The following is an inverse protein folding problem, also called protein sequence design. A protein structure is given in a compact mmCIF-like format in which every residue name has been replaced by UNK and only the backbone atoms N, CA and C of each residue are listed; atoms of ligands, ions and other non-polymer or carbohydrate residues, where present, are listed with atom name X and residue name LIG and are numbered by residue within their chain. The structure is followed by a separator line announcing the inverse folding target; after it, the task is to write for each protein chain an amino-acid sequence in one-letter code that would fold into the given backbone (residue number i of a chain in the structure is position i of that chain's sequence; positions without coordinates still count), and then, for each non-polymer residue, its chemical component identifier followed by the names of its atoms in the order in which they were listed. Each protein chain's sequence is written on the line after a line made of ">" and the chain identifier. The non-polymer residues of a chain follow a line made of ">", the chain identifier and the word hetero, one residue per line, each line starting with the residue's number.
data_IF_228317513018
#
_entry.id   IF_228317513018
#
_cell.length_a   1.000
_cell.length_b   1.000
_cell.length_c   1.000
_cell.angle_alpha   90.00
_cell.angle_beta   90.00
_cell.angle_gamma   90.00
#
_symmetry.space_group_name_H-M   'P 1'
#
loop_
_entity.id
_entity.type
_entity.pdbx_description
1 polymer ?
#
# COMPACT_ATOMS: atom_id res chain seq x y z
N UNK A 1 4.08 -9.10 26.26
CA UNK A 1 4.46 -9.35 24.69
C UNK A 1 3.94 -10.90 24.69
N UNK A 2 3.85 -11.49 24.68
CA UNK A 2 3.54 -12.85 24.08
C UNK A 2 2.02 -13.04 23.58
N UNK A 3 1.35 -12.75 24.60
CA UNK A 3 -0.31 -12.61 24.02
C UNK A 3 0.04 -11.79 23.38
N UNK A 4 0.01 -10.62 23.50
CA UNK A 4 -0.59 -9.87 21.93
C UNK A 4 -0.11 -10.75 20.74
N UNK A 5 1.62 -11.24 20.26
CA UNK A 5 1.88 -11.51 19.24
C UNK A 5 1.17 -13.35 18.94
N UNK A 6 0.56 -13.63 19.93
CA UNK A 6 -0.19 -14.57 19.59
C UNK A 6 -2.03 -14.39 19.05
N UNK A 7 -2.47 -13.43 19.64
CA UNK A 7 -4.02 -12.74 18.61
C UNK A 7 -3.21 -12.31 17.58
N UNK A 8 -2.50 -11.45 17.43
CA UNK A 8 -1.52 -10.54 15.91
C UNK A 8 -1.93 -11.60 14.86
N UNK A 9 -1.71 -12.74 15.04
CA UNK A 9 -1.75 -13.85 14.50
C UNK A 9 -2.82 -14.55 13.74
N UNK A 10 -3.60 -14.22 14.16
CA UNK A 10 -5.07 -14.61 13.66
C UNK A 10 -5.76 -14.16 12.29
N UNK A 11 -5.86 -12.48 12.10
CA UNK A 11 -5.93 -11.83 11.23
C UNK A 11 -5.17 -12.30 10.28
N UNK A 12 -3.90 -12.24 10.15
CA UNK A 12 -2.66 -12.52 9.09
C UNK A 12 -2.72 -14.20 8.66
N UNK A 13 -4.02 -15.11 8.69
CA UNK A 13 -3.32 -16.22 8.56
C UNK A 13 -3.66 -16.30 7.11
N UNK A 14 -3.32 -16.86 6.24
CA UNK A 14 -3.35 -16.46 4.36
C UNK A 14 -4.52 -17.43 4.20
N UNK A 15 -4.89 -18.39 5.04
CA UNK A 15 -6.19 -18.68 4.27
C UNK A 15 -7.14 -18.46 5.15
N UNK A 16 -7.46 -17.89 5.64
CA UNK A 16 -8.57 -16.65 5.94
C UNK A 16 -9.01 -15.54 4.70
N UNK A 17 -8.13 -15.02 4.53
CA UNK A 17 -7.94 -13.77 3.62
C UNK A 17 -8.23 -14.99 2.28
N UNK A 18 -7.90 -15.69 2.02
CA UNK A 18 -7.70 -16.71 0.56
C UNK A 18 -9.17 -16.83 0.67
N UNK A 19 -9.95 -17.63 1.37
CA UNK A 19 -11.33 -17.68 1.89
C UNK A 19 -12.19 -16.70 1.74
N UNK A 20 -12.14 -15.88 2.17
CA UNK A 20 -12.57 -14.56 1.51
C UNK A 20 -12.55 -13.67 0.22
N UNK A 21 -11.14 -13.58 -0.04
CA UNK A 21 -10.92 -13.21 -1.63
C UNK A 21 -11.44 -14.08 -2.47
N UNK A 22 -11.64 -15.47 -2.39
CA UNK A 22 -12.68 -16.64 -2.93
C UNK A 22 -13.91 -16.57 -3.04
N UNK A 23 -14.09 -16.48 -1.92
CA UNK A 23 -15.74 -15.67 -1.89
C UNK A 23 -16.18 -14.42 -2.35
N UNK A 24 -15.30 -13.79 -2.60
CA UNK A 24 -15.57 -12.00 -2.76
C UNK A 24 -15.79 -12.49 -4.52
N UNK A 25 -14.58 -12.83 -5.06
CA UNK A 25 -14.27 -13.31 -6.58
C UNK A 25 -15.49 -13.77 -7.03
N UNK A 26 -16.22 -15.21 -6.38
CA UNK A 26 -16.97 -15.97 -6.96
C UNK A 26 -18.39 -14.94 -6.90
N UNK A 27 -18.69 -14.30 -5.63
CA UNK A 27 -20.13 -13.38 -5.64
C UNK A 27 -20.05 -12.27 -6.94
N UNK A 28 -18.69 -11.71 -7.06
CA UNK A 28 -18.75 -10.79 -7.76
C UNK A 28 -18.42 -11.43 -8.81
N UNK A 29 -18.47 -12.10 -9.57
CA UNK A 29 -17.43 -13.04 -11.13
C UNK A 29 -18.37 -12.28 -12.32
N UNK A 30 -17.79 -11.93 -13.21
CA UNK A 30 -17.60 -11.60 -14.17
C UNK A 30 -18.07 -9.47 -14.26
N UNK A 31 -17.90 -9.35 -12.94
CA UNK A 31 -18.41 -7.35 -12.07
C UNK A 31 -17.06 -7.05 -11.71
N UNK A 32 -16.04 -7.65 -11.30
CA UNK A 32 -14.82 -7.44 -10.81
C UNK A 32 -13.70 -7.82 -11.77
N UNK A 33 -13.11 -6.75 -12.32
CA UNK A 33 -11.95 -6.99 -13.39
C UNK A 33 -10.53 -7.25 -12.62
N UNK A 34 -10.04 -6.82 -11.28
CA UNK A 34 -8.91 -6.60 -10.32
C UNK A 34 -9.35 -6.85 -9.11
N UNK A 35 -8.19 -7.13 -8.32
CA UNK A 35 -8.33 -7.27 -6.48
C UNK A 35 -7.02 -7.00 -6.47
N UNK A 36 -6.89 -5.93 -5.18
CA UNK A 36 -5.51 -5.71 -4.92
C UNK A 36 -5.95 -6.08 -3.37
N UNK A 37 -4.64 -7.22 -3.12
CA UNK A 37 -4.50 -7.52 -1.60
C UNK A 37 -3.58 -6.71 -1.02
N UNK A 38 -4.34 -6.50 0.42
CA UNK A 38 -3.83 -5.52 1.57
C UNK A 38 -3.20 -3.81 1.02
N UNK A 39 -3.30 -3.35 1.83
CA UNK A 39 -3.04 -2.08 1.99
C UNK A 39 -1.47 -1.65 2.92
N UNK A 40 -0.99 -1.05 1.83
CA UNK A 40 0.49 -0.33 2.86
C UNK A 40 0.86 -1.46 3.88
N UNK A 41 1.43 -2.40 3.40
CA UNK A 41 2.08 -3.85 4.51
C UNK A 41 3.53 -3.31 5.30
N UNK A 42 3.71 -1.84 4.82
CA UNK A 42 5.17 -1.48 5.53
C UNK A 42 4.71 -0.80 6.76
N UNK A 43 3.26 -0.18 6.87
CA UNK A 43 3.55 0.70 8.21
C UNK A 43 2.46 -0.13 9.13
N UNK A 44 2.81 0.23 10.47
CA UNK A 44 2.02 -0.12 11.65
C UNK A 44 1.13 -0.45 11.66
N UNK A 45 -0.22 0.56 11.25
CA UNK A 45 -1.18 0.64 11.93
C UNK A 45 -2.08 -0.32 10.99
N UNK A 46 -1.65 -0.38 9.71
CA UNK A 46 -2.25 -1.66 8.65
C UNK A 46 -1.95 -2.66 9.75
N UNK A 47 -0.55 -2.90 10.20
CA UNK A 47 -0.21 -4.58 10.94
C UNK A 47 -0.54 -4.45 12.16
N UNK A 48 -1.84 -3.55 12.48
CA UNK A 48 -2.09 -3.99 13.86
C UNK A 48 -1.33 -3.09 15.03
N UNK A 49 -0.44 -2.43 14.58
CA UNK A 49 0.03 -1.58 15.82
C UNK A 49 1.76 -2.25 15.98
N UNK A 50 2.64 -3.38 14.52
CA UNK A 50 3.98 -3.52 14.91
C UNK A 50 4.06 -4.00 13.30
N UNK A 51 5.36 -3.61 12.82
CA UNK A 51 5.71 -4.20 11.69
C UNK A 51 7.19 -4.03 11.65
N UNK A 52 8.05 -5.23 10.51
CA UNK A 52 9.36 -5.12 10.80
C UNK A 52 9.40 -6.20 9.19
N UNK A 53 10.42 -5.98 8.88
CA UNK A 53 11.06 -6.35 7.49
C UNK A 53 11.01 -8.42 7.41
N UNK A 54 10.68 -8.97 8.48
CA UNK A 54 10.03 -10.53 8.77
C UNK A 54 8.55 -10.73 8.47
N UNK A 55 8.07 -9.54 8.02
CA UNK A 55 6.72 -9.07 8.02
C UNK A 55 6.35 -9.58 6.68
N UNK A 56 7.29 -9.36 5.54
CA UNK A 56 7.17 -9.32 4.13
C UNK A 56 7.33 -10.39 3.58
N UNK A 57 7.70 -11.39 4.21
CA UNK A 57 7.30 -12.69 3.80
C UNK A 57 6.32 -13.49 4.36
N UNK A 58 5.83 -13.10 5.23
CA UNK A 58 4.00 -13.26 5.77
C UNK A 58 3.00 -12.51 4.51
N UNK A 59 3.74 -11.41 4.26
CA UNK A 59 2.67 -10.67 3.28
C UNK A 59 2.77 -11.65 2.07
N UNK A 60 4.07 -11.85 1.91
CA UNK A 60 3.83 -13.09 0.17
C UNK A 60 3.20 -14.33 0.50
N UNK A 61 3.35 -14.75 1.70
CA UNK A 61 2.40 -15.98 1.83
C UNK A 61 0.93 -15.55 1.57
N UNK A 62 0.14 -14.83 2.33
CA UNK A 62 -0.76 -14.02 1.91
C UNK A 62 -1.15 -14.02 0.66
N UNK A 63 -0.27 -12.95 -0.09
CA UNK A 63 -0.06 -12.65 -1.45
C UNK A 63 -0.82 -14.18 -2.33
N UNK A 64 0.03 -14.95 -2.00
CA UNK A 64 0.22 -16.28 -3.05
C UNK A 64 -1.18 -17.14 -2.33
N UNK A 65 -1.67 -17.48 -1.11
CA UNK A 65 -2.97 -17.79 -1.20
C UNK A 65 -4.14 -16.91 -1.43
N UNK A 66 -4.49 -15.81 -1.44
CA UNK A 66 -4.76 -15.19 -2.08
C UNK A 66 -4.98 -14.64 -3.58
N UNK A 67 -3.71 -15.27 -4.73
CA UNK A 67 -4.01 -15.31 -6.02
C UNK A 67 -4.88 -16.79 -6.13
N UNK A 68 -3.80 -17.55 -5.81
CA UNK A 68 -4.67 -19.10 -6.03
C UNK A 68 -6.08 -19.59 -6.01
N UNK A 69 -6.71 -18.78 -4.51
CA UNK A 69 -8.19 -19.03 -4.15
C UNK A 69 -9.00 -17.98 -4.91
N UNK A 70 -8.14 -16.72 -6.01
CA UNK A 70 -8.85 -15.81 -6.99
C UNK A 70 -8.77 -16.43 -8.34
N UNK A 71 -7.98 -17.29 -9.15
CA UNK A 71 -7.54 -17.42 -10.08
C UNK A 71 -8.25 -19.10 -10.26
N UNK A 72 -8.63 -19.42 -9.15
CA UNK A 72 -9.42 -20.80 -8.95
C UNK A 72 -10.62 -20.77 -9.51
N UNK A 73 -11.08 -19.27 -9.25
CA UNK A 73 -12.38 -19.38 -8.99
C UNK A 73 -12.86 -18.53 -10.69
N UNK A 74 -11.49 -17.50 -11.21
CA UNK A 74 -11.60 -16.57 -12.67
C UNK A 74 -10.27 -16.26 -12.54
N UNK A 75 -9.63 -17.13 -13.90
CA UNK A 75 -8.31 -16.96 -14.26
C UNK A 75 -7.75 -15.50 -14.81
N UNK A 76 -8.95 -14.56 -14.98
CA UNK A 76 -9.03 -13.30 -15.98
C UNK A 76 -9.05 -12.26 -14.88
N UNK A 77 -9.40 -12.16 -13.61
CA UNK A 77 -9.28 -11.30 -11.88
C UNK A 77 -7.87 -11.25 -12.01
N UNK A 78 -7.23 -9.68 -12.77
CA UNK A 78 -5.80 -9.51 -12.60
C UNK A 78 -5.90 -8.89 -10.58
N UNK A 79 -4.82 -9.89 -10.06
CA UNK A 79 -4.42 -9.48 -8.80
C UNK A 79 -3.35 -8.87 -8.66
N UNK A 80 -3.47 -7.63 -8.03
CA UNK A 80 -2.40 -6.99 -7.32
C UNK A 80 -2.08 -7.02 -6.40
N UNK A 81 -0.60 -6.37 -6.51
CA UNK A 81 0.13 -6.54 -4.86
C UNK A 81 -0.20 -5.15 -4.18
N UNK A 82 -0.88 -5.32 -2.64
CA UNK A 82 -0.80 -3.61 -2.01
C UNK A 82 0.12 -3.07 -2.05
N UNK A 83 -0.12 -2.28 -2.62
CA UNK A 83 0.87 -0.62 -2.71
C UNK A 83 1.82 -0.77 -1.16
N UNK A 84 2.91 0.32 -1.09
CA UNK A 84 3.70 0.55 -0.06
C UNK A 84 3.58 1.85 0.22
N UNK A 85 3.38 2.26 1.44
CA UNK A 85 3.28 3.78 2.14
C UNK A 85 5.09 4.32 1.69
N UNK A 86 4.99 5.41 0.72
CA UNK A 86 6.38 6.14 0.48
C UNK A 86 6.99 6.15 2.06
N UNK A 87 8.21 6.01 2.37
CA UNK A 87 8.83 6.49 3.72
C UNK A 87 10.08 6.19 4.04
N UNK A 88 10.93 7.03 4.55
CA UNK A 88 12.07 6.42 5.37
C UNK A 88 12.17 5.98 6.46
N UNK A 89 10.80 5.87 6.93
CA UNK A 89 10.68 5.63 8.76
C UNK A 89 10.92 4.33 8.72
N UNK A 90 11.81 3.97 10.20
CA UNK A 90 12.09 2.73 10.27
C UNK A 90 12.27 2.45 11.68
N UNK A 91 10.71 2.61 12.31
CA UNK A 91 10.16 2.35 13.83
C UNK A 91 9.22 1.36 13.36
N UNK A 92 9.45 0.31 14.32
CA UNK A 92 8.45 -1.10 14.33
C UNK A 92 7.22 -1.05 14.48
N UNK A 93 6.85 0.27 15.71
CA UNK A 93 5.64 0.46 15.70
C UNK A 93 4.91 1.60 14.78
N UNK A 94 5.91 2.15 14.13
CA UNK A 94 5.09 3.03 13.05
C UNK A 94 5.56 2.49 11.65
N UNK A 95 6.30 2.32 10.86
CA UNK A 95 6.57 2.15 9.67
C UNK A 95 8.49 1.37 9.89
N UNK A 96 7.98 0.64 8.52
CA UNK A 96 9.59 0.33 7.69
C UNK A 96 9.84 0.84 6.43
N UNK A 97 10.83 1.07 5.62
CA UNK A 97 11.12 1.98 4.68
C UNK A 97 10.53 0.83 3.77
N UNK A 98 9.80 1.61 2.61
CA UNK A 98 9.26 1.05 1.55
C UNK A 98 10.47 0.10 0.79
N UNK A 99 11.06 0.60 0.22
CA UNK A 99 12.10 0.12 -0.67
C UNK A 99 12.98 -1.17 -0.01
N UNK A 100 13.00 -1.13 1.33
CA UNK A 100 13.68 -2.18 2.04
C UNK A 100 12.97 -3.24 2.15
N UNK A 101 11.25 -3.18 2.94
CA UNK A 101 10.33 -3.64 2.88
C UNK A 101 10.08 -4.39 1.22
N UNK A 102 10.17 -3.81 0.02
CA UNK A 102 10.14 -4.29 -1.00
C UNK A 102 11.60 -5.36 -1.30
N UNK A 103 12.35 -4.95 -1.63
CA UNK A 103 13.51 -5.75 -1.13
C UNK A 103 13.60 -7.07 -0.29
N UNK A 104 13.11 -7.04 0.87
CA UNK A 104 12.49 -8.41 1.54
C UNK A 104 11.33 -8.86 0.80
N UNK A 105 9.87 -8.50 0.67
CA UNK A 105 8.92 -9.43 -0.01
C UNK A 105 9.99 -9.88 -1.23
N UNK A 106 10.63 -9.22 -2.55
CA UNK A 106 11.72 -9.78 -3.63
C UNK A 106 12.20 -11.05 -2.62
N UNK A 107 13.08 -10.89 -1.94
CA UNK A 107 14.24 -12.19 -1.29
C UNK A 107 13.26 -12.93 -0.94
N UNK A 108 12.02 -13.02 -0.45
CA UNK A 108 11.57 -14.03 0.20
C UNK A 108 11.80 -15.27 -0.58
N UNK A 109 12.34 -16.61 0.08
CA UNK A 109 11.92 -17.79 -0.46
C UNK A 109 11.97 -17.99 -2.07
N UNK A 110 13.38 -17.45 -2.28
CA UNK A 110 13.84 -17.49 -3.81
C UNK A 110 12.59 -16.73 -5.09
N UNK A 111 12.41 -15.60 -4.35
CA UNK A 111 11.45 -14.69 -5.07
C UNK A 111 10.03 -15.47 -5.63
N UNK A 112 9.22 -16.46 -4.42
CA UNK A 112 8.47 -16.94 -5.08
C UNK A 112 7.45 -16.18 -4.95
N UNK A 113 7.08 -14.37 -4.71
CA UNK A 113 6.41 -13.84 -5.04
C UNK A 113 5.75 -13.41 -6.63
N UNK A 114 7.17 -13.62 -7.53
CA UNK A 114 7.09 -13.73 -8.62
C UNK A 114 6.08 -14.56 -9.75
N UNK A 115 5.22 -15.28 -8.67
CA UNK A 115 4.55 -16.65 -9.80
C UNK A 115 3.02 -16.17 -8.81
N UNK A 116 2.79 -15.37 -8.31
CA UNK A 116 1.65 -14.79 -7.38
C UNK A 116 1.14 -13.79 -7.30
N UNK A 117 1.26 -12.62 -8.22
CA UNK A 117 0.90 -11.37 -8.71
C UNK A 117 0.86 -11.51 -10.09
N UNK A 118 0.05 -10.84 -10.96
CA UNK A 118 -0.31 -10.56 -12.07
C UNK A 118 0.41 -8.99 -12.69
N UNK A 119 -0.06 -8.00 -11.16
CA UNK A 119 0.71 -6.72 -11.29
C UNK A 119 0.85 -5.97 -9.80
N UNK A 120 2.46 -5.27 -9.98
CA UNK A 120 2.72 -4.32 -8.82
C UNK A 120 1.65 -3.31 -8.63
N UNK A 121 1.13 -3.20 -7.48
CA UNK A 121 0.56 -1.60 -6.97
C UNK A 121 2.02 -1.12 -6.18
N UNK A 122 2.13 0.54 -5.94
CA UNK A 122 2.99 1.46 -6.00
C UNK A 122 1.62 2.87 -5.44
N UNK A 123 2.41 3.17 -4.51
CA UNK A 123 1.52 4.54 -3.91
C UNK A 123 2.75 5.56 -4.13
N UNK A 124 2.82 6.34 -5.42
CA UNK A 124 3.99 7.60 -5.54
C UNK A 124 3.62 8.91 -5.24
N UNK A 125 3.03 9.40 -3.95
CA UNK A 125 2.67 10.57 -3.49
C UNK A 125 4.00 11.82 -3.93
N UNK A 126 3.42 13.07 -4.39
CA UNK A 126 4.90 13.52 -4.45
C UNK A 126 5.16 14.48 -3.35
N UNK A 127 3.97 14.50 -2.36
CA UNK A 127 4.09 15.61 -1.09
C UNK A 127 3.61 17.08 -1.25
N UNK A 128 4.62 17.67 -1.46
CA UNK A 128 4.51 19.32 -2.12
C UNK A 128 5.44 19.47 -3.41
N UNK A 129 6.40 18.25 -3.97
CA UNK A 129 6.96 18.52 -5.03
C UNK A 129 6.67 18.43 -6.11
N UNK A 130 7.14 19.24 -7.49
CA UNK A 130 6.29 19.16 -8.90
C UNK A 130 6.80 17.66 -9.08
N UNK A 131 5.61 17.05 -9.88
CA UNK A 131 6.12 15.49 -10.49
C UNK A 131 7.29 15.38 -11.12
N UNK A 132 8.06 16.39 -12.06
CA UNK A 132 8.69 16.03 -12.81
C UNK A 132 10.52 16.14 -11.74
N UNK A 133 10.25 16.23 -10.76
CA UNK A 133 11.58 16.50 -9.75
C UNK A 133 11.52 15.44 -9.28
N UNK A 134 13.44 15.08 -8.90
CA UNK A 134 13.94 13.90 -8.18
C UNK A 134 15.01 13.98 -7.49
N UNK A 135 14.94 13.67 -6.07
CA UNK A 135 16.31 13.81 -5.03
C UNK A 135 17.30 12.82 -6.08
N UNK A 136 18.56 13.16 -5.43
CA UNK A 136 19.47 14.07 -5.51
C UNK A 136 19.31 15.29 -7.14
N UNK A 137 18.59 14.66 -8.16
CA UNK A 137 19.31 14.78 -9.69
C UNK A 137 19.07 16.29 -9.90
N UNK A 138 17.08 16.62 -9.79
CA UNK A 138 16.70 17.53 -9.84
C UNK A 138 15.86 17.88 -8.94
N UNK A 139 16.45 18.22 -7.90
CA UNK A 139 15.22 18.57 -6.91
C UNK A 139 14.74 19.74 -6.26
N UNK A 140 13.44 19.15 -5.79
CA UNK A 140 12.38 20.68 -5.71
C UNK A 140 13.24 21.54 -4.81
N UNK A 141 12.37 22.89 -4.94
CA UNK A 141 13.13 24.07 -4.42
C UNK A 141 11.79 24.69 -2.82
N UNK A 142 10.91 23.30 -2.85
CA UNK A 142 9.34 23.79 -1.78
C UNK A 142 10.37 24.26 -0.45
N UNK A 143 9.54 24.33 0.58
CA UNK A 143 10.31 25.04 1.74
C UNK A 143 10.28 23.34 2.84
N UNK A 144 10.41 22.40 2.44
CA UNK A 144 10.72 21.10 3.15
C UNK A 144 10.01 20.13 2.48
N UNK A 145 10.27 18.58 2.70
CA UNK A 145 9.96 17.31 2.30
C UNK A 145 10.28 17.06 1.07
N UNK A 146 11.81 17.68 0.85
CA UNK A 146 12.01 17.32 -0.49
C UNK A 146 13.68 17.07 -0.42
N UNK A 147 14.39 16.56 0.65
CA UNK A 147 15.63 15.69 0.59
C UNK A 147 16.12 14.39 0.37
N UNK A 148 14.96 13.76 -0.18
CA UNK A 148 14.80 12.23 0.13
C UNK A 148 14.05 11.63 -1.11
N UNK A 149 14.30 11.02 -1.70
CA UNK A 149 13.79 10.00 -2.92
C UNK A 149 12.42 9.72 -2.63
N UNK A 150 12.13 9.25 -1.66
CA UNK A 150 10.69 8.95 -1.15
C UNK A 150 9.73 9.85 -0.97
N UNK A 151 9.93 11.42 -0.97
CA UNK A 151 9.01 12.96 -1.17
C UNK A 151 8.65 12.98 -2.40
N UNK A 152 8.82 12.02 -3.80
CA UNK A 152 8.84 12.38 -5.02
C UNK A 152 7.78 11.68 -5.57
N UNK A 153 6.97 12.23 -6.41
CA UNK A 153 6.12 11.11 -7.35
C UNK A 153 7.30 10.60 -8.25
N UNK A 154 8.38 10.84 -9.01
CA UNK A 154 9.67 9.94 -9.25
C UNK A 154 9.93 9.03 -8.60
N UNK A 155 9.86 8.83 -7.19
CA UNK A 155 9.67 7.29 -6.46
C UNK A 155 9.40 5.61 -7.41
N UNK A 156 8.34 6.11 -7.96
CA UNK A 156 8.02 4.98 -8.61
C UNK A 156 9.13 4.26 -9.79
N UNK A 157 10.23 5.02 -9.73
CA UNK A 157 11.27 4.75 -10.95
C UNK A 157 12.04 4.04 -9.22
N UNK A 158 12.20 3.82 -8.28
CA UNK A 158 13.09 3.15 -7.27
C UNK A 158 12.59 1.77 -7.42
N UNK A 159 10.96 1.74 -7.25
CA UNK A 159 10.14 0.75 -7.02
C UNK A 159 10.61 0.19 -8.36
N UNK A 160 10.63 0.76 -9.74
CA UNK A 160 10.98 -0.04 -10.85
C UNK A 160 11.93 -0.66 -10.82
N UNK A 161 13.33 -0.24 -10.37
CA UNK A 161 14.81 -0.64 -9.92
C UNK A 161 14.92 -1.67 -9.29
N UNK A 162 13.96 -1.49 -8.20
CA UNK A 162 14.09 -3.10 -7.27
C UNK A 162 13.53 -3.87 -7.97
N UNK A 163 12.37 -3.72 -9.07
CA UNK A 163 11.78 -4.82 -10.02
C UNK A 163 12.36 -4.72 -10.86
N UNK A 164 14.04 -4.62 -11.11
CA UNK A 164 14.47 -4.71 -12.15
C UNK A 164 16.02 -5.69 -11.48
N UNK A 165 16.34 -5.73 -10.15
CA UNK A 165 17.52 -5.87 -9.49
C UNK A 165 17.08 -7.58 -9.48
N UNK A 166 15.52 -7.83 -9.24
CA UNK A 166 14.72 -9.46 -8.59
C UNK A 166 14.67 -9.76 -10.10
N UNK A 167 14.62 -9.48 -11.60
CA UNK A 167 14.07 -9.92 -12.16
C UNK A 167 12.29 -10.32 -12.51
N UNK A 168 11.77 -9.01 -12.52
CA UNK A 168 10.59 -9.04 -12.12
C UNK A 168 9.87 -7.91 -12.93
N UNK A 169 10.90 -7.29 -14.41
CA UNK A 169 10.41 -6.16 -15.33
C UNK A 169 9.45 -6.71 -16.22
N UNK A 170 9.06 -8.31 -16.23
CA UNK A 170 7.89 -8.96 -16.89
C UNK A 170 6.67 -8.30 -16.58
N UNK A 171 6.71 -7.93 -15.25
CA UNK A 171 5.01 -7.40 -14.52
C UNK A 171 5.09 -5.82 -14.62
N UNK A 172 3.92 -5.70 -15.17
CA UNK A 172 3.85 -4.24 -14.94
C UNK A 172 3.85 -3.25 -13.53
N UNK A 173 3.21 -2.43 -13.42
CA UNK A 173 3.00 -1.40 -12.34
C UNK A 173 1.53 -0.83 -12.50
N UNK A 174 0.97 -0.88 -10.74
CA UNK A 174 -0.21 -0.01 -10.86
C UNK A 174 -0.45 1.16 -10.27
N UNK A 175 -0.22 2.43 -10.12
CA UNK A 175 -0.18 3.55 -9.36
C UNK A 175 -1.81 3.31 -8.60
N UNK A 176 -2.04 2.27 -7.76
CA UNK A 176 -2.80 2.56 -6.65
C UNK A 176 -3.31 3.18 -6.12
N UNK A 177 -2.51 4.63 -5.75
CA UNK A 177 -2.66 5.75 -5.07
C UNK A 177 -1.87 6.69 -5.89
N UNK A 178 -2.29 7.81 -5.97
CA UNK A 178 -0.96 8.88 -6.19
C UNK A 178 -1.62 10.55 -5.98
N UNK A 179 -1.17 11.68 -5.86
CA UNK A 179 -1.38 12.46 -5.47
C UNK A 179 -0.49 13.83 -4.37
N UNK A 180 -1.73 15.00 -4.90
CA UNK A 180 -0.22 16.32 -3.31
C UNK A 180 -2.14 16.67 -2.79
N UNK A 181 -1.77 16.63 -1.48
CA UNK A 181 -2.29 17.61 -0.45
C UNK A 181 -2.67 18.84 -0.61
N UNK A 182 -3.45 19.53 -0.15
CA UNK A 182 -3.61 20.79 -0.03
C UNK A 182 -4.07 21.30 1.48
N UNK A 183 -3.72 22.61 1.42
CA UNK A 183 -4.23 22.93 3.05
C UNK A 183 -5.02 22.46 3.58
N UNK A 184 -3.92 22.25 5.01
CA UNK A 184 -4.87 20.97 6.20
C UNK A 184 -4.52 21.38 7.26
N UNK A 185 -4.53 20.46 8.83
CA UNK A 185 -4.06 20.64 10.04
C UNK A 185 -3.81 19.28 10.61
N UNK A 186 -4.05 18.21 9.59
CA UNK A 186 -3.47 16.76 10.03
C UNK A 186 -2.30 16.87 10.73
N UNK A 187 -1.49 16.05 11.29
CA UNK A 187 -0.19 15.85 11.84
C UNK A 187 0.57 15.14 11.14
N UNK A 188 1.68 15.75 10.58
CA UNK A 188 2.27 15.40 9.34
C UNK A 188 1.86 15.29 8.13
N UNK A 189 1.12 15.82 8.01
CA UNK A 189 0.71 16.41 6.40
C UNK A 189 0.93 17.79 6.37
N UNK A 190 1.48 18.42 6.86
CA UNK A 190 1.91 19.94 6.99
C UNK A 190 2.36 20.13 5.40
N UNK A 191 3.09 19.69 4.67
CA UNK A 191 3.48 20.03 3.33
C UNK A 191 2.36 19.88 2.36
N UNK A 192 1.05 19.72 2.65
CA UNK A 192 0.07 19.93 2.30
C UNK A 192 -0.26 21.67 2.09
N UNK A 193 0.35 22.06 2.93
CA UNK A 193 0.14 23.57 3.11
C UNK A 193 0.91 24.19 2.13
N UNK A 194 1.85 23.63 1.52
CA UNK A 194 2.90 24.60 0.30
C UNK A 194 2.15 24.39 -0.56
N UNK A 195 0.81 23.66 -1.05
CA UNK A 195 0.03 23.47 -2.70
C UNK A 195 -1.24 23.94 -2.38
N UNK A 196 -0.93 24.72 -3.63
CA UNK A 196 -2.78 25.34 -3.67
C UNK A 196 -3.48 24.28 -4.58
N UNK A 197 -4.86 25.01 -4.19
CA UNK A 197 -5.86 23.78 -5.20
C UNK A 197 -5.53 23.71 -6.86
N UNK A 198 -4.64 25.47 -7.35
CA UNK A 198 -4.40 25.50 -8.61
C UNK A 198 -2.88 24.33 -8.62
N UNK A 199 -2.62 24.38 -7.76
CA UNK A 199 -1.03 23.65 -7.62
C UNK A 199 -1.17 22.37 -7.95
N UNK A 200 -2.19 21.85 -7.30
CA UNK A 200 -2.52 20.66 -6.89
C UNK A 200 -3.04 19.95 -8.56
N UNK A 201 -3.96 20.92 -9.13
CA UNK A 201 -4.32 20.46 -10.32
C UNK A 201 -3.44 20.13 -11.75
N UNK A 202 -2.17 21.43 -11.69
CA UNK A 202 -1.11 21.00 -12.19
C UNK A 202 -0.15 19.74 -12.04
N UNK A 203 -0.05 19.76 -10.88
CA UNK A 203 0.71 18.63 -10.83
C UNK A 203 0.26 17.02 -11.22
N UNK A 204 -1.21 17.18 -10.72
CA UNK A 204 -2.19 16.11 -11.15
C UNK A 204 -2.06 15.52 -12.40
N UNK A 205 -2.26 16.57 -13.43
CA UNK A 205 -2.28 16.32 -14.87
C UNK A 205 -1.12 16.52 -15.36
N UNK A 206 0.19 17.29 -14.84
CA UNK A 206 1.32 17.37 -15.50
C UNK A 206 1.72 15.53 -15.18
N UNK A 207 1.81 14.59 -13.75
CA UNK A 207 1.85 13.62 -13.90
C UNK A 207 1.25 12.20 -14.10
N UNK A 208 -0.34 12.70 -14.88
CA UNK A 208 -1.03 11.98 -15.52
C UNK A 208 0.00 11.79 -17.18
N UNK A 209 0.10 13.22 -17.65
CA UNK A 209 0.73 13.03 -18.89
C UNK A 209 2.05 12.49 -18.89
N UNK A 210 2.90 12.06 -17.77
CA UNK A 210 4.06 11.97 -17.87
C UNK A 210 4.39 10.40 -17.51
N UNK A 211 3.46 9.77 -16.84
CA UNK A 211 3.30 8.35 -16.75
C UNK A 211 2.52 7.97 -18.01
N UNK A 212 1.56 8.75 -18.93
CA UNK A 212 0.99 8.54 -20.57
C UNK A 212 2.45 8.30 -21.59
N UNK A 213 3.08 9.08 -21.18
CA UNK A 213 4.51 9.74 -22.42
C UNK A 213 5.69 8.60 -21.48
N UNK A 214 5.86 8.62 -20.68
CA UNK A 214 7.05 8.12 -20.64
C UNK A 214 7.20 6.90 -19.58
N UNK A 215 6.48 6.43 -18.94
CA UNK A 215 5.92 5.27 -18.34
C UNK A 215 5.03 3.80 -18.46
N UNK A 216 5.80 3.75 -20.14
CA UNK A 216 5.13 2.51 -20.73
C UNK A 216 4.70 1.24 -20.33
N UNK A 217 5.58 0.74 -18.79
CA UNK A 217 5.37 -0.09 -18.00
C UNK A 217 4.03 0.02 -16.68
N UNK A 218 3.12 1.19 -16.95
CA UNK A 218 2.43 1.24 -16.10
C UNK A 218 1.30 1.57 -17.45
N UNK A 219 0.34 0.84 -16.14
CA UNK A 219 -1.37 0.35 -17.11
C UNK A 219 -2.15 1.41 -16.83
N UNK A 220 -2.25 1.49 -15.31
CA UNK A 220 -3.60 1.86 -14.65
C UNK A 220 -2.97 2.80 -13.47
N UNK A 221 -3.40 4.58 -13.46
CA UNK A 221 -2.90 5.10 -12.24
C UNK A 221 -4.27 5.49 -11.96
N UNK A 222 -4.74 5.81 -10.21
CA UNK A 222 -5.72 6.06 -9.56
C UNK A 222 -6.03 6.99 -8.22
N UNK A 223 -6.34 8.03 -8.85
CA UNK A 223 -5.83 9.39 -8.03
C UNK A 223 -6.45 9.10 -6.92
N UNK A 224 -5.64 9.46 -5.10
CA UNK A 224 -6.35 9.78 -4.28
C UNK A 224 -6.59 11.16 -4.01
N UNK A 225 -7.83 11.35 -3.69
CA UNK A 225 -9.33 10.83 -3.88
C UNK A 225 -10.35 11.45 -4.65
N UNK A 226 -11.57 11.50 -5.37
CA UNK A 226 -12.02 11.74 -5.83
C UNK A 226 -13.45 12.91 -4.87
N UNK A 227 -13.57 11.94 -3.14
CA UNK A 227 -14.34 12.72 -2.62
C UNK A 227 -14.77 12.69 -0.99
N UNK A 228 -13.28 12.69 -0.55
CA UNK A 228 -13.31 12.30 1.52
C UNK A 228 -13.64 13.59 1.99
N UNK A 229 -13.24 14.84 1.53
CA UNK A 229 -14.26 16.02 2.09
C UNK A 229 -15.05 16.26 2.07
N UNK A 230 -16.20 15.07 1.32
CA UNK A 230 -17.44 15.36 1.38
C UNK A 230 -17.93 14.51 3.01
N UNK A 231 -17.06 13.09 2.35
CA UNK A 231 -17.22 11.99 3.17
C UNK A 231 -17.28 12.31 4.95
N UNK A 232 -15.89 12.55 4.96
CA UNK A 232 -15.43 13.56 6.46
C UNK A 232 -16.68 14.48 7.02
N UNK A 233 -16.96 15.58 5.94
CA UNK A 233 -18.26 16.27 6.52
C UNK A 233 -19.58 15.74 6.66
N UNK A 234 -19.61 14.74 5.81
CA UNK A 234 -21.01 14.16 6.27
C UNK A 234 -21.08 12.66 7.64
N UNK A 235 -20.15 12.87 8.55
CA UNK A 235 -19.31 12.39 8.87
C UNK A 235 -18.88 12.78 10.74
N UNK A 236 -19.22 14.11 10.24
CA UNK A 236 -19.18 15.54 11.46
C UNK A 236 -17.41 15.37 11.71
N UNK A 237 -16.95 15.38 10.66
CA UNK A 237 -15.29 15.41 10.92
C UNK A 237 -14.62 16.44 10.51
N UNK A 238 -13.56 16.79 10.95
CA UNK A 238 -12.86 18.12 10.75
C UNK A 238 -13.03 18.18 9.08
N UNK A 239 -13.48 19.16 8.31
CA UNK A 239 -12.92 19.57 6.85
C UNK A 239 -11.36 19.84 6.19
N UNK A 240 -10.31 19.82 7.31
CA UNK A 240 -8.67 20.23 6.83
C UNK A 240 -8.30 18.87 7.95
N UNK A 241 -8.91 17.76 7.29
CA UNK A 241 -8.41 16.28 7.88
C UNK A 241 -7.48 16.35 6.55
N UNK A 242 -6.76 15.60 6.38
CA UNK A 242 -5.78 15.24 5.47
C UNK A 242 -6.51 14.36 4.18
N UNK A 243 -7.65 13.11 4.53
CA UNK A 243 -8.10 12.75 3.15
C UNK A 243 -9.19 13.32 2.36
N UNK A 244 -9.54 14.67 3.21
CA UNK A 244 -10.27 15.78 2.55
C UNK A 244 -9.34 16.67 1.54
N UNK A 245 -7.89 16.89 2.11
CA UNK A 245 -7.23 17.35 0.97
C UNK A 245 -6.23 17.12 -0.06
N UNK A 246 -6.52 16.10 0.03
CA UNK A 246 -6.82 15.24 -1.27
C UNK A 246 -7.49 15.49 -2.61
N UNK A 247 -9.11 15.51 -1.76
CA UNK A 247 -9.84 15.17 -2.64
C UNK A 247 -9.80 16.41 -4.01
N UNK A 248 -10.69 15.86 -5.04
CA UNK A 248 -10.83 16.84 -6.29
C UNK A 248 -12.45 17.44 -6.51
N UNK A 249 -13.09 16.78 -5.17
CA UNK A 249 -14.24 17.74 -5.42
C UNK A 249 -14.39 18.36 -3.27
N UNK A 250 -14.73 19.22 -3.37
CA UNK A 250 -15.33 20.24 -2.02
C UNK A 250 -16.03 19.22 -1.27
N UNK A 251 -16.37 19.99 -0.12
CA UNK A 251 -17.17 19.39 0.88
C UNK A 251 -18.68 19.24 0.44
N UNK A 252 -19.30 20.10 -0.53
CA UNK A 252 -20.31 20.91 -1.69
C UNK A 252 -20.69 20.38 -2.40
N UNK A 253 -19.91 19.47 -2.86
CA UNK A 253 -19.79 18.63 -4.17
C UNK A 253 -19.63 19.61 -5.50
N UNK A 254 -19.25 20.88 -4.84
CA UNK A 254 -18.14 21.48 -5.92
C UNK A 254 -17.25 21.15 -6.50
N UNK A 255 -16.85 21.30 -7.70
CA UNK A 255 -15.69 21.07 -8.37
C UNK A 255 -14.79 21.53 -7.70
N UNK A 256 -13.18 21.15 -7.50
CA UNK A 256 -12.16 21.93 -7.64
C UNK A 256 -11.39 22.14 -8.91
N UNK A 257 -10.44 22.95 -9.08
CA UNK A 257 -9.31 22.88 -9.86
C UNK A 257 -9.10 21.97 -10.53
N UNK A 258 -8.97 20.64 -9.77
CA UNK A 258 -8.13 19.53 -10.21
C UNK A 258 -8.73 18.60 -10.90
N UNK A 259 -10.27 18.44 -10.37
CA UNK A 259 -11.45 17.93 -11.37
C UNK A 259 -11.38 18.26 -12.42
N UNK A 260 -11.63 20.05 -12.84
CA UNK A 260 -11.44 20.45 -13.88
C UNK A 260 -10.44 19.74 -15.21
N UNK A 261 -9.05 19.97 -14.47
CA UNK A 261 -7.86 19.83 -15.36
C UNK A 261 -7.91 18.40 -15.20
N UNK A 262 -7.90 17.70 -14.62
CA UNK A 262 -8.59 15.84 -15.19
C UNK A 262 -8.99 15.61 -16.03
N UNK A 263 -10.49 16.07 -15.72
CA UNK A 263 -11.44 15.70 -17.09
C UNK A 263 -11.29 16.16 -18.26
N UNK A 264 -10.35 17.51 -18.07
CA UNK A 264 -9.79 18.48 -19.53
C UNK A 264 -8.16 17.74 -20.69
N UNK A 265 -7.95 16.90 -19.20
CA UNK A 265 -6.46 16.44 -19.92
C UNK A 265 -7.23 15.31 -20.42
N UNK A 266 -7.98 14.01 -19.65
CA UNK A 266 -8.82 13.01 -20.28
C UNK A 266 -9.64 13.15 -21.35
N UNK A 267 -10.13 14.27 -21.75
CA UNK A 267 -10.84 14.49 -22.89
C UNK A 267 -9.95 15.29 -23.78
N UNK A 268 -8.64 15.63 -23.86
CA UNK A 268 -7.63 16.01 -24.87
C UNK A 268 -7.20 15.03 -25.44
N UNK A 269 -7.15 13.67 -24.64
CA UNK A 269 -6.14 12.27 -24.79
C UNK A 269 -7.22 11.66 -25.92
N UNK A 270 -8.84 11.14 -25.54
CA UNK A 270 -9.65 10.86 -26.31
C UNK A 270 -10.10 11.32 -27.44
N UNK A 271 -9.94 12.61 -27.60
CA UNK A 271 -9.60 13.46 -28.76
C UNK A 271 -7.97 13.35 -29.51
N UNK A 272 -7.64 13.42 -29.16
CA UNK A 272 -6.13 13.12 -29.65
C UNK A 272 -5.87 11.38 -30.53
N UNK A 273 -6.58 10.87 -29.55
CA UNK A 273 -6.62 8.97 -29.97
C UNK A 273 -7.20 8.88 -31.01
N UNK A 274 -8.77 10.06 -31.03
CA UNK A 274 -9.42 9.87 -31.82
C UNK A 274 -9.48 10.84 -33.68
N UNK A 275 -7.86 11.34 -33.19
CA UNK A 275 -7.32 11.45 -34.76
C UNK A 275 -6.33 10.89 -35.07
N UNK A 276 -6.07 9.61 -34.16
CA UNK A 276 -4.77 8.34 -34.52
C UNK A 276 -3.11 8.45 -33.29
N UNK A 277 -3.58 9.85 -32.87
CA UNK A 277 -2.51 10.04 -32.28
C UNK A 277 -2.18 9.50 -30.44
N UNK A 278 -2.24 8.16 -31.07
CA UNK A 278 -2.11 7.14 -29.79
C UNK A 278 -0.67 7.06 -29.42
N UNK A 279 -0.43 6.70 -27.83
CA UNK A 279 0.60 6.58 -27.43
C UNK A 279 1.42 5.35 -27.60
N UNK A 280 2.46 5.28 -27.62
CA UNK A 280 3.11 3.88 -27.67
C UNK A 280 2.14 3.08 -27.09
N UNK A 281 2.81 1.34 -27.37
CA UNK A 281 1.70 0.41 -26.34
C UNK A 281 1.83 0.08 -25.64
N UNK A 282 1.35 -0.20 -23.98
CA UNK A 282 1.83 -0.16 -23.05
C UNK A 282 1.75 -1.28 -22.62
N UNK A 283 3.44 -1.55 -22.22
CA UNK A 283 3.89 -3.15 -22.47
C UNK A 283 2.60 -3.85 -21.41
N UNK A 284 2.60 -5.23 -22.05
CA UNK A 284 1.23 -5.90 -21.63
C UNK A 284 2.32 -7.42 -21.25
N UNK A 285 2.48 -8.06 -20.60
CA UNK A 285 2.67 -8.97 -20.24
C UNK A 285 2.14 -10.16 -20.58
N UNK A 286 2.32 -11.66 -21.29
CA UNK A 286 1.49 -12.99 -21.91
C UNK A 286 1.10 -13.54 -20.49
N UNK A 287 0.02 -13.39 -20.59
CA UNK A 287 -1.21 -14.10 -19.74
C UNK A 287 -0.29 -15.21 -18.54
N UNK A 288 -0.23 -14.93 -17.41
CA UNK A 288 0.00 -16.18 -16.45
C UNK A 288 -0.16 -17.22 -17.08
N UNK A 289 0.78 -18.44 -17.23
CA UNK A 289 0.99 -19.55 -17.41
C UNK A 289 -0.25 -20.46 -16.47
N UNK A 290 -1.48 -21.28 -16.54
CA UNK A 290 -2.04 -21.58 -14.83
C UNK A 290 -1.13 -22.22 -14.37
N UNK A 291 -1.09 -22.28 -13.28
CA UNK A 291 -0.33 -22.75 -12.21
C UNK A 291 -0.89 -23.97 -12.24
N UNK A 292 -0.10 -25.52 -12.42
CA UNK A 292 -0.56 -26.67 -12.74
C UNK A 292 -1.68 -27.09 -11.05
N UNK A 293 -2.13 -27.13 -11.60
CA UNK A 293 -3.82 -28.07 -10.77
C UNK A 293 -2.88 -29.03 -9.81
N UNK A 294 -2.38 -28.20 -8.60
CA UNK A 294 -2.11 -29.38 -6.99
C UNK A 294 -3.17 -29.78 -6.52
N UNK A 295 -4.17 -31.22 -7.39
CA UNK A 295 -4.76 -31.33 -6.86
C UNK A 295 -5.24 -31.75 -5.35
N UNK A 296 -5.50 -31.40 -4.36
CA UNK A 296 -6.03 -31.17 -2.67
C UNK A 296 -5.86 -32.62 -2.53
N UNK A 297 -4.67 -32.72 -2.18
CA UNK A 297 -4.83 -33.99 -1.22
C UNK A 297 -5.73 -34.21 -0.51
N UNK A 298 -6.45 -35.15 -0.20
CA UNK A 298 -7.94 -35.45 0.67
C UNK A 298 -7.21 -34.69 1.92
N UNK A 299 -8.08 -34.03 2.70
CA UNK A 299 -7.84 -33.22 3.66
C UNK A 299 -8.27 -34.49 5.15
N UNK A 300 -6.83 -34.39 5.86
CA UNK A 300 -6.73 -35.68 6.71
C UNK A 300 -8.26 -35.41 7.62
N UNK A 301 -8.91 -36.49 7.85
CA UNK A 301 -10.00 -37.17 8.24
C UNK A 301 -9.59 -36.53 10.31
N UNK A 302 -10.88 -35.46 10.33
CA UNK A 302 -10.31 -35.05 12.10
C UNK A 302 -10.32 -36.24 13.01
N UNK A 303 -9.18 -35.98 14.03
CA UNK A 303 -9.05 -37.83 14.60
C UNK A 303 -10.15 -37.42 15.83
N UNK A 304 -10.50 -38.34 16.10
CA UNK A 304 -11.77 -38.40 17.45
C UNK A 304 -10.99 -37.18 18.58
N UNK A 305 -12.15 -36.80 18.64
CA UNK A 305 -11.92 -35.57 20.27
C UNK A 305 -11.13 -37.17 21.40
N UNK A 306 -10.10 -36.64 21.92
CA UNK A 306 -9.46 -37.08 23.31
C UNK A 306 -10.78 -37.24 24.62
N UNK A 307 -10.20 -38.45 25.04
CA UNK A 307 -11.19 -38.53 26.74
C UNK A 307 -10.91 -37.57 27.45
N UNK A 308 -11.82 -37.34 28.63
CA UNK A 308 -11.82 -36.44 29.49
C UNK A 308 -11.23 -37.06 30.31
N UNK A 309 -10.18 -37.37 30.91
CA UNK A 309 -9.91 -37.82 32.14
C UNK A 309 -9.94 -36.54 33.39
N UNK A 310 -10.70 -36.77 34.03
CA UNK A 310 -10.59 -36.08 35.18
C UNK A 310 -9.22 -36.14 36.59
N UNK A 311 -8.60 -34.26 36.39
CA UNK A 311 -7.69 -34.45 37.07
C UNK A 311 -8.09 -34.76 38.94
N UNK A 312 -7.24 -35.23 39.90
CA UNK A 312 -7.23 -34.91 41.54
C UNK A 312 -6.70 -32.94 41.76
N UNK A 313 -7.06 -32.66 43.04
CA UNK A 313 -6.84 -31.65 43.41
C UNK A 313 -5.17 -31.76 44.00
N UNK A 314 -4.33 -29.95 43.79
CA UNK A 314 -3.29 -29.44 44.01
C UNK A 314 -3.25 -29.69 45.15
N UNK A 315 -1.74 -30.16 45.92
CA UNK A 315 -1.58 -29.79 47.53
C UNK A 315 -0.32 -28.28 47.52
N UNK A 316 -0.28 -27.33 48.10
CA UNK A 316 0.61 -26.58 48.43
C UNK A 316 1.98 -27.55 49.31
N UNK A 317 3.51 -26.59 49.67
CA UNK A 317 3.36 -25.25 49.97
C UNK A 317 4.82 -25.24 48.73
N UNK A 318 5.90 -24.07 48.38
CA UNK A 318 5.79 -22.93 49.33
C UNK A 318 6.21 -21.95 48.99
N UNK A 319 7.06 -21.06 49.31
CA UNK A 319 7.30 -19.66 49.03
C UNK A 319 9.01 -19.10 49.27
N UNK A 320 9.48 -18.24 48.63
CA UNK A 320 10.57 -17.48 48.31
C UNK A 320 10.83 -16.48 47.85
N UNK A 321 11.29 -15.55 48.67
CA UNK A 321 11.46 -13.84 48.80
C UNK A 321 12.51 -13.28 47.92
N UNK A 322 12.36 -12.01 48.11
CA UNK A 322 13.62 -10.90 47.74
C UNK A 322 14.23 -11.04 46.98
N UNK A 323 14.71 -9.45 46.72
CA UNK A 323 14.24 -7.74 46.64
C UNK A 323 15.20 -7.21 45.60
N UNK A 324 14.99 -6.00 45.42
CA UNK A 324 15.91 -4.80 44.91
C UNK A 324 15.64 -3.63 43.68
N UNK A 325 15.81 -2.49 44.03
CA UNK A 325 15.57 -0.95 43.45
C UNK A 325 17.42 -0.28 42.75
N UNK A 326 17.15 0.65 42.87
CA UNK A 326 15.94 2.02 42.46
C UNK A 326 16.82 2.94 41.29
N UNK A 327 16.35 4.30 40.91
CA UNK A 327 16.53 5.18 40.83
C UNK A 327 16.55 5.74 38.70
N UNK A 328 16.33 6.73 38.45
CA UNK A 328 15.80 7.16 37.61
C UNK A 328 17.09 8.55 36.79
N UNK A 329 17.32 8.58 35.24
CA UNK A 329 16.62 9.84 34.65
C UNK A 329 18.63 10.91 34.39
N UNK A 330 18.12 11.48 33.44
CA UNK A 330 18.12 12.20 32.91
C UNK A 330 18.53 12.41 31.34
N UNK A 331 18.30 12.84 30.13
CA UNK A 331 18.35 13.78 28.83
C UNK A 331 19.62 14.10 27.94
N UNK A 332 19.15 14.01 26.93
CA UNK A 332 20.55 14.79 26.09
C UNK A 332 20.40 14.47 24.11
N UNK A 333 19.66 14.83 23.61
CA UNK A 333 19.49 15.06 22.37
C UNK A 333 18.33 15.05 21.32
N UNK A 334 17.99 16.39 20.04
CA UNK A 334 17.08 16.27 19.42
C UNK A 334 17.20 15.71 18.44
N UNK A 335 16.03 14.76 17.79
CA UNK A 335 16.20 14.46 16.59
C UNK A 335 14.36 14.54 15.87
N UNK A 336 14.39 15.65 14.50
CA UNK A 336 12.85 15.92 14.56
C UNK A 336 12.57 14.65 14.17
N UNK A 337 11.81 13.91 15.05
CA UNK A 337 11.27 12.22 14.92
C UNK A 337 9.45 12.90 14.69
N UNK A 338 9.05 12.52 13.35
CA UNK A 338 7.42 12.97 13.44
C UNK A 338 6.79 11.44 13.54
N UNK A 339 6.14 11.62 14.46
CA UNK A 339 5.17 10.26 15.00
C UNK A 339 4.03 10.28 14.22
N UNK A 340 3.44 9.52 13.62
CA UNK A 340 2.55 9.26 13.10
C UNK A 340 1.87 8.46 13.58
N UNK A 341 0.63 9.20 15.04
CA UNK A 341 -0.37 8.93 15.72
C UNK A 341 -1.68 9.79 15.44
N UNK A 342 -2.57 8.40 15.30
CA UNK A 342 -4.03 8.98 14.99
C UNK A 342 -4.83 8.88 16.34
#
# INVERSE_FOLDING_TARGET
>A
MVHHRRQRRHARRPGNLARFVGAMASHFKGRIHAIQIWNEQNLAHENGGFVSLDDAGQYVELLAASYTAIKAVDPTIIVVSGGLAPTRTNIDTVAVPDIDYLRAMYSYNNSKIRDYFDVQGVHPFGFANPPETAWPDNPSTTGGWNEDETFYFRHIENTRAVMKQFGLMQHQVWITEFGWATPNNSPGYEYGNLTSFETQRDYLVRAMEMVYKDYTWVSNMFVWNLNFTVVQEEAGVDRLHEQGSFSIFNYDWSARPAYLGIQQFINSRREQEAQGIARDPVFRPAPATPIAEVVPTAAPTAPPAPEVVPTPPPTAPAAAVAEGSVATAPAGGKTNNVVWEE
#
